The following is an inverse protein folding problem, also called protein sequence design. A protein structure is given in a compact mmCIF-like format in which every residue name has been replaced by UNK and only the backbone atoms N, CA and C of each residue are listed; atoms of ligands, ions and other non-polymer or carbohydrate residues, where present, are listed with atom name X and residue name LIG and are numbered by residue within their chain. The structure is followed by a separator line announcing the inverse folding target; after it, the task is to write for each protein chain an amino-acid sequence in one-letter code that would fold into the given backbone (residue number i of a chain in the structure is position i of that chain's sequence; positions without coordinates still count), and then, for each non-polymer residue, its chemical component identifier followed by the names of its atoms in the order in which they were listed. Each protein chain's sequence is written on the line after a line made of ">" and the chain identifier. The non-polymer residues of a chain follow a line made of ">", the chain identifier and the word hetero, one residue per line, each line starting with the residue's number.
data_IF_338773393894
#
_entry.id   IF_338773393894
#
_cell.length_a   1.000
_cell.length_b   1.000
_cell.length_c   1.000
_cell.angle_alpha   90.00
_cell.angle_beta   90.00
_cell.angle_gamma   90.00
#
_symmetry.space_group_name_H-M   'P 1'
#
loop_
_entity.id
_entity.type
_entity.pdbx_description
1 polymer ?
#
# COMPACT_ATOMS: atom_id res chain seq x y z
N UNK A 1 -46.18 -6.88 -0.33
CA UNK A 1 -45.53 -7.62 -1.40
C UNK A 1 -43.86 -7.27 -2.12
N UNK A 2 -42.79 -8.56 -1.17
CA UNK A 2 -41.84 -8.23 -1.20
C UNK A 2 -41.78 -7.96 -2.98
N UNK A 3 -40.66 -6.75 -3.84
CA UNK A 3 -40.45 -6.58 -5.01
C UNK A 3 -38.53 -6.78 -4.86
N UNK A 4 -38.99 -8.17 -5.51
CA UNK A 4 -37.16 -9.27 -5.66
C UNK A 4 -36.84 -8.13 -7.18
N UNK A 5 -35.25 -7.59 -6.97
CA UNK A 5 -34.33 -6.72 -8.26
C UNK A 5 -33.24 -7.15 -8.17
N UNK A 6 -32.63 -7.56 -9.69
CA UNK A 6 -31.48 -8.29 -9.77
C UNK A 6 -30.50 -7.36 -9.81
N UNK A 7 -29.30 -7.07 -8.55
CA UNK A 7 -27.92 -7.23 -9.15
C UNK A 7 -27.78 -6.76 -10.15
N UNK A 8 -27.15 -5.52 -10.85
CA UNK A 8 -26.40 -5.69 -11.69
C UNK A 8 -24.74 -6.54 -12.01
N UNK A 9 -24.01 -6.46 -10.90
CA UNK A 9 -22.72 -6.83 -10.90
C UNK A 9 -22.78 -7.77 -10.31
N UNK A 10 -22.88 -8.47 -10.01
CA UNK A 10 -23.36 -9.97 -9.03
C UNK A 10 -24.34 -10.79 -9.49
N UNK A 11 -25.94 -10.24 -10.49
CA UNK A 11 -26.68 -10.81 -11.15
C UNK A 11 -28.05 -11.86 -10.02
N UNK A 12 -27.30 -11.75 -8.96
CA UNK A 12 -28.10 -12.50 -7.73
C UNK A 12 -29.28 -11.24 -7.72
N UNK A 13 -30.68 -11.74 -7.24
CA UNK A 13 -31.55 -11.87 -6.77
C UNK A 13 -31.68 -10.99 -5.08
N UNK A 14 -32.02 -9.86 -5.07
CA UNK A 14 -32.37 -8.51 -3.60
C UNK A 14 -33.55 -7.83 -3.18
N UNK A 15 -33.81 -7.97 -2.44
CA UNK A 15 -35.17 -6.73 -2.31
C UNK A 15 -34.73 -5.26 -2.74
N UNK A 16 -35.57 -5.00 -3.23
CA UNK A 16 -35.27 -3.48 -4.11
C UNK A 16 -34.78 -2.50 -2.69
N UNK A 17 -35.22 -2.64 -1.21
CA UNK A 17 -34.00 -1.80 -0.41
C UNK A 17 -32.93 -2.42 -0.20
N UNK A 18 -32.49 -2.98 -0.87
CA UNK A 18 -31.24 -4.08 -0.20
C UNK A 18 -29.91 -3.44 -1.63
N UNK A 19 -30.49 -2.86 -2.75
CA UNK A 19 -29.79 -1.81 -3.79
C UNK A 19 -29.95 -0.92 -3.77
N UNK A 20 -28.69 -0.10 -4.07
CA UNK A 20 -28.40 0.89 -4.45
C UNK A 20 -29.04 1.93 -6.05
N UNK A 21 -29.40 2.93 -5.58
CA UNK A 21 -29.80 3.99 -6.56
C UNK A 21 -29.34 3.55 -8.05
N UNK A 22 -27.88 2.42 -7.77
CA UNK A 22 -27.14 1.97 -9.38
C UNK A 22 -27.73 0.85 -9.57
N UNK A 23 -28.53 0.00 -8.74
CA UNK A 23 -29.13 -1.22 -8.84
C UNK A 23 -27.73 -2.26 -8.55
N UNK A 24 -27.01 -1.78 -7.36
CA UNK A 24 -25.93 -2.52 -6.87
C UNK A 24 -26.26 -2.89 -5.43
N UNK A 25 -25.67 -3.89 -5.31
CA UNK A 25 -25.88 -4.37 -3.48
C UNK A 25 -24.76 -4.06 -2.54
N UNK A 26 -25.44 -3.85 -1.52
CA UNK A 26 -24.54 -3.48 -0.54
C UNK A 26 -22.73 -4.04 -0.25
N UNK A 27 -22.81 -5.24 -0.91
CA UNK A 27 -21.55 -6.46 -0.57
C UNK A 27 -20.61 -6.15 -2.45
N UNK A 28 -21.36 -5.39 -3.44
CA UNK A 28 -20.68 -5.14 -4.39
C UNK A 28 -20.12 -4.20 -4.47
N UNK A 29 -20.86 -3.29 -3.60
CA UNK A 29 -20.28 -1.89 -3.73
C UNK A 29 -19.06 -2.22 -2.12
N UNK A 30 -19.27 -2.65 -1.56
CA UNK A 30 -17.81 -3.13 -0.81
C UNK A 30 -16.92 -3.49 -1.22
N UNK A 31 -17.13 -4.28 -2.17
CA UNK A 31 -15.95 -4.49 -2.83
C UNK A 31 -15.56 -3.45 -3.55
N UNK A 32 -16.13 -3.01 -4.40
CA UNK A 32 -15.94 -2.06 -5.52
C UNK A 32 -14.82 -0.69 -4.27
N UNK A 33 -15.62 -0.36 -3.08
CA UNK A 33 -14.69 0.39 -2.18
C UNK A 33 -13.23 -0.52 -1.96
N UNK A 34 -13.30 -1.21 -1.13
CA UNK A 34 -12.35 -2.37 -0.84
C UNK A 34 -10.55 -1.93 -1.93
N UNK A 35 -11.54 -1.82 -3.47
CA UNK A 35 -10.56 -2.14 -4.69
C UNK A 35 -10.10 -0.53 -4.46
N UNK A 36 -10.70 0.17 -4.33
CA UNK A 36 -10.33 1.90 -4.27
C UNK A 36 -9.80 2.23 -3.04
N UNK A 37 -9.86 1.60 -1.80
CA UNK A 37 -9.00 2.09 -1.07
C UNK A 37 -7.72 1.15 -1.16
N UNK A 38 -7.71 -0.47 -1.48
CA UNK A 38 -6.66 -0.81 -1.78
C UNK A 38 -5.29 -0.09 -3.29
N UNK A 39 -6.25 0.86 -4.08
CA UNK A 39 -6.13 1.68 -5.01
C UNK A 39 -5.45 3.46 -4.52
N UNK A 40 -5.75 3.38 -3.48
CA UNK A 40 -4.94 4.47 -2.97
C UNK A 40 -3.55 3.81 -2.05
N UNK A 41 -3.90 2.64 -1.47
CA UNK A 41 -2.09 1.64 -0.99
C UNK A 41 -1.80 1.53 -1.95
N UNK A 42 -2.09 1.53 -3.10
CA UNK A 42 -0.98 1.17 -4.12
C UNK A 42 0.48 2.24 -4.71
N UNK A 43 -0.13 3.45 -4.23
CA UNK A 43 1.07 4.47 -4.79
C UNK A 43 2.05 4.76 -3.28
N UNK A 44 1.64 4.66 -2.21
CA UNK A 44 2.70 4.47 -1.16
C UNK A 44 4.07 4.06 -1.40
N UNK A 45 4.71 5.50 -1.44
CA UNK A 45 6.34 4.86 -1.67
C UNK A 45 7.10 3.93 -0.31
N UNK A 46 6.13 3.91 0.66
CA UNK A 46 6.95 3.01 1.82
C UNK A 46 6.49 1.71 1.56
N UNK A 47 5.53 1.11 0.64
CA UNK A 47 5.54 -0.31 0.54
C UNK A 47 6.48 -0.51 -0.85
N UNK A 48 6.68 0.29 -1.76
CA UNK A 48 7.48 0.24 -2.92
C UNK A 48 8.53 0.02 -2.04
N UNK A 49 9.26 0.74 -1.12
CA UNK A 49 10.70 0.82 -0.35
C UNK A 49 10.88 -0.55 0.67
N UNK A 50 9.59 -1.40 0.93
CA UNK A 50 10.04 -2.21 2.17
C UNK A 50 9.85 -3.95 1.08
N UNK A 51 8.73 -3.84 -0.04
CA UNK A 51 9.14 -4.52 -1.18
C UNK A 51 10.76 -4.82 -1.67
N UNK A 52 11.20 -3.56 -1.81
CA UNK A 52 12.49 -3.51 -2.23
C UNK A 52 13.63 -4.20 -1.26
N UNK A 53 13.69 -3.63 -0.02
CA UNK A 53 14.41 -3.83 1.45
C UNK A 53 14.42 -5.54 1.55
N UNK A 54 12.83 -5.86 1.47
CA UNK A 54 12.81 -7.35 2.00
C UNK A 54 13.34 -7.96 0.66
N UNK A 55 13.81 -7.65 -0.28
CA UNK A 55 14.07 -8.34 -1.71
C UNK A 55 15.54 -8.37 -1.64
N UNK A 56 15.86 -6.95 -1.44
CA UNK A 56 17.50 -6.78 -1.33
C UNK A 56 18.33 -7.50 -0.20
N UNK A 57 17.38 -7.68 0.95
CA UNK A 57 17.84 -7.75 2.65
C UNK A 57 18.01 -6.53 2.98
N UNK A 58 18.99 -5.41 2.45
CA UNK A 58 19.30 -4.03 3.18
C UNK A 58 19.78 -3.28 1.98
N UNK A 59 19.20 -1.85 1.91
CA UNK A 59 19.80 -1.06 0.85
C UNK A 59 19.34 0.45 1.47
N UNK A 60 20.62 1.58 0.81
CA UNK A 60 20.58 2.68 1.42
C UNK A 60 19.50 3.54 1.01
N UNK A 61 19.32 4.87 1.89
CA UNK A 61 18.35 5.74 1.45
C UNK A 61 18.69 6.54 -0.26
N UNK A 62 19.51 6.65 -0.39
CA UNK A 62 20.56 7.60 -1.47
C UNK A 62 20.54 5.95 -2.78
N UNK A 63 20.37 4.73 -2.66
CA UNK A 63 20.04 3.83 -3.54
C UNK A 63 18.11 3.54 -3.90
N UNK A 64 17.26 3.97 -2.70
CA UNK A 64 16.02 3.99 -2.92
C UNK A 64 15.64 5.61 -3.41
N UNK A 65 15.79 6.51 -3.28
CA UNK A 65 15.79 7.85 -3.40
C UNK A 65 16.67 8.01 -5.06
N UNK A 66 16.95 7.60 -5.72
CA UNK A 66 17.36 7.17 -6.66
C UNK A 66 16.98 6.05 -7.68
N UNK A 67 16.25 4.77 -7.30
CA UNK A 67 15.54 4.23 -8.07
C UNK A 67 13.93 4.70 -8.27
N UNK A 68 13.30 5.41 -7.47
CA UNK A 68 12.13 5.70 -7.45
C UNK A 68 12.46 7.56 -7.42
N UNK A 69 13.81 7.69 -8.08
CA UNK A 69 13.28 9.65 -8.27
C UNK A 69 12.07 9.55 -8.81
N UNK A 70 11.10 9.40 -9.89
CA UNK A 70 10.46 9.06 -10.60
C UNK A 70 8.92 9.45 -9.65
N UNK A 71 9.14 8.87 -8.59
CA UNK A 71 8.17 8.51 -7.47
C UNK A 71 8.10 9.39 -6.49
N UNK A 72 9.26 9.87 -5.81
CA UNK A 72 9.38 10.47 -4.81
C UNK A 72 10.13 11.13 -4.83
N UNK A 73 10.10 12.35 -4.44
CA UNK A 73 11.43 13.66 -4.13
C UNK A 73 12.29 12.99 -2.92
N UNK A 74 13.54 13.29 -2.75
CA UNK A 74 14.67 12.85 -1.61
C UNK A 74 13.68 13.12 -1.00
N UNK A 75 13.53 14.04 -0.21
CA UNK A 75 12.69 14.95 1.22
C UNK A 75 11.33 13.53 1.04
N UNK A 76 10.54 13.45 0.16
CA UNK A 76 9.51 12.30 0.61
C UNK A 76 10.10 10.52 1.05
N UNK A 77 11.24 10.17 -0.09
CA UNK A 77 12.23 9.47 -0.03
C UNK A 77 12.72 8.85 1.59
N UNK A 78 13.01 10.54 1.88
CA UNK A 78 13.61 10.46 3.70
C UNK A 78 12.57 10.34 4.74
N UNK A 79 11.16 10.95 4.49
CA UNK A 79 10.06 10.62 5.31
C UNK A 79 9.24 9.39 5.52
N UNK A 80 9.86 9.01 4.43
CA UNK A 80 9.11 7.58 4.18
C UNK A 80 9.66 6.44 4.76
N UNK A 81 11.26 6.38 4.91
CA UNK A 81 12.20 5.73 5.48
C UNK A 81 12.02 5.94 7.16
N UNK A 82 11.61 7.38 7.70
CA UNK A 82 11.55 7.79 9.10
C UNK A 82 10.43 7.01 9.37
N UNK A 83 9.43 7.07 8.39
CA UNK A 83 8.01 6.71 9.17
C UNK A 83 8.22 4.97 8.92
N UNK A 84 8.59 4.37 8.24
CA UNK A 84 8.90 2.47 8.29
C UNK A 84 9.94 2.36 9.11
N UNK A 85 10.47 3.30 9.43
CA UNK A 85 11.06 3.40 10.99
C UNK A 85 10.58 3.65 12.38
N UNK A 86 9.90 4.24 12.51
CA UNK A 86 8.77 4.65 13.39
C UNK A 86 8.07 3.64 13.54
N UNK A 87 7.48 3.07 12.59
CA UNK A 87 6.91 1.89 12.13
C UNK A 87 7.33 0.34 12.70
N UNK A 88 8.43 0.36 12.98
CA UNK A 88 9.43 -0.34 13.59
C UNK A 88 9.35 -1.75 12.33
N UNK A 89 8.97 -1.26 11.04
CA UNK A 89 9.10 -2.37 9.89
C UNK A 89 10.79 -2.21 9.66
N UNK A 90 11.48 -1.35 9.04
CA UNK A 90 12.78 -1.32 8.68
C UNK A 90 13.63 -0.82 9.95
N UNK A 91 14.59 -0.92 10.12
CA UNK A 91 15.49 -0.62 10.87
C UNK A 91 17.22 0.38 9.74
N UNK A 92 17.52 1.14 10.86
CA UNK A 92 19.00 1.66 10.05
C UNK A 92 19.47 1.23 10.91
N UNK A 93 20.80 0.61 10.26
CA UNK A 93 21.90 0.30 10.70
C UNK A 93 23.38 0.40 9.53
N UNK A 94 24.33 0.82 10.44
CA UNK A 94 25.57 1.01 9.66
C UNK A 94 25.84 0.13 9.07
N UNK A 95 26.70 0.09 7.70
CA UNK A 95 27.13 -0.54 6.42
C UNK A 95 28.40 -1.23 7.19
N UNK A 96 28.55 -2.62 7.22
CA UNK A 96 29.75 -3.44 7.93
C UNK A 96 30.87 -2.99 6.71
N UNK A 97 30.30 -3.00 5.53
CA UNK A 97 31.01 -2.82 4.41
C UNK A 97 31.74 -1.14 4.09
N UNK A 98 30.99 -0.42 4.54
CA UNK A 98 31.70 1.28 4.67
C UNK A 98 31.50 2.27 5.52
N UNK A 99 32.23 2.26 6.52
CA UNK A 99 32.42 3.26 7.42
C UNK A 99 31.48 4.44 7.15
N UNK A 100 30.54 4.99 8.11
CA UNK A 100 29.72 6.07 7.63
C UNK A 100 28.26 5.98 6.57
N UNK A 101 28.48 4.80 6.30
CA UNK A 101 27.19 4.59 5.33
C UNK A 101 26.36 3.94 5.93
N UNK A 102 24.79 4.58 5.99
CA UNK A 102 23.50 3.76 6.67
C UNK A 102 23.02 2.80 5.47
N UNK A 103 22.35 2.04 6.20
CA UNK A 103 21.32 0.68 5.42
C UNK A 103 20.36 0.93 5.90
N UNK A 104 19.07 0.46 5.50
CA UNK A 104 17.73 0.23 6.03
C UNK A 104 17.47 -1.08 5.64
N UNK A 105 17.15 -2.16 6.53
CA UNK A 105 16.92 -3.40 6.58
C UNK A 105 15.37 -3.46 7.29
N UNK A 106 14.55 -4.48 6.82
CA UNK A 106 13.33 -5.20 7.27
C UNK A 106 13.26 -5.47 8.80
N UNK A 107 13.04 -5.06 10.02
CA UNK A 107 12.84 -5.59 10.71
C UNK A 107 12.17 -7.14 10.86
N UNK A 108 13.38 -8.37 11.30
CA UNK A 108 12.14 -9.56 11.55
C UNK A 108 11.88 -9.66 12.82
N UNK A 109 10.38 -9.52 13.08
CA UNK A 109 9.48 -10.04 13.96
C UNK A 109 9.99 -11.14 14.51
#
# INVERSE_FOLDING_TARGET
>A
MVTLVRCEKCKKWYQDDELDENGICESCLQKAQQKAAAAEEDDDIKQLFLKYIKRSGATSLATLAKKYKSKATPEEAEKALEELEAESKVQKRESKNKKGKFVYEIVKE
#
